data_IF_235783114667
#
_entry.id   IF_235783114667
#
_cell.length_a   1.000
_cell.length_b   1.000
_cell.length_c   1.000
_cell.angle_alpha   90.00
_cell.angle_beta   90.00
_cell.angle_gamma   90.00
#
_symmetry.space_group_name_H-M   'P 1'
#
loop_
_entity.id
_entity.type
_entity.pdbx_description
1 polymer ?
#
# COMPACT_ATOMS: atom_id res chain seq x y z
N UNK A 1 5.95 19.04 -4.29
CA UNK A 1 6.23 18.10 -4.93
C UNK A 1 5.19 16.89 -4.12
N UNK A 2 4.63 15.86 -4.79
CA UNK A 2 4.23 15.05 -4.76
C UNK A 2 5.10 14.29 -3.37
N UNK A 3 4.60 13.78 -2.45
CA UNK A 3 5.55 13.00 -1.58
C UNK A 3 5.91 11.39 -2.53
N UNK A 4 7.03 11.31 -2.85
CA UNK A 4 7.82 10.26 -3.76
C UNK A 4 7.70 8.82 -2.91
N UNK A 5 7.67 8.92 -1.25
CA UNK A 5 7.52 7.83 -0.18
C UNK A 5 5.94 7.07 -0.62
N UNK A 6 4.44 8.05 -0.86
CA UNK A 6 3.76 7.90 -0.56
C UNK A 6 3.24 7.14 -2.19
N UNK A 7 3.85 7.46 -3.21
CA UNK A 7 2.99 7.54 -4.72
C UNK A 7 3.95 5.74 -4.86
N UNK A 8 5.58 5.98 -4.10
CA UNK A 8 5.95 4.44 -4.22
C UNK A 8 5.22 3.64 -3.60
N UNK A 9 4.50 3.94 -2.35
CA UNK A 9 3.79 2.72 -1.82
C UNK A 9 2.44 2.17 -2.27
N UNK A 10 2.05 3.33 -3.15
CA UNK A 10 0.56 3.66 -4.04
C UNK A 10 1.09 2.31 -5.56
N UNK A 11 2.22 2.87 -5.82
CA UNK A 11 2.75 1.95 -7.15
C UNK A 11 2.56 0.36 -6.98
N UNK A 12 3.53 0.03 -5.25
CA UNK A 12 3.59 -1.03 -4.96
C UNK A 12 2.69 -1.77 -4.48
N UNK A 13 1.64 -0.84 -3.58
CA UNK A 13 -0.11 -1.75 -3.38
C UNK A 13 -0.80 -1.93 -4.59
N UNK A 14 -0.59 -1.20 -6.04
CA UNK A 14 -1.52 -1.76 -7.11
C UNK A 14 -0.71 -2.66 -7.95
N UNK A 15 0.91 -2.87 -7.87
CA UNK A 15 0.83 -4.18 -8.21
C UNK A 15 0.79 -5.60 -7.41
N UNK A 16 0.93 -5.37 -6.75
CA UNK A 16 0.61 -6.70 -5.43
C UNK A 16 -0.90 -7.23 -6.27
N UNK A 17 -1.99 -6.18 -5.69
CA UNK A 17 -3.28 -6.39 -6.28
C UNK A 17 -2.98 -6.62 -7.61
N UNK A 18 -2.95 -6.59 -8.51
CA UNK A 18 -2.68 -6.96 -9.77
C UNK A 18 -2.12 -8.18 -9.77
N UNK A 19 -1.28 -8.74 -9.21
CA UNK A 19 -0.65 -10.27 -8.94
C UNK A 19 -1.32 -11.02 -8.39
N UNK A 20 -2.20 -10.80 -6.99
CA UNK A 20 -2.92 -11.50 -6.50
C UNK A 20 -4.16 -11.87 -6.91
N UNK A 21 -4.95 -10.39 -8.07
CA UNK A 21 -5.75 -11.04 -9.01
C UNK A 21 -5.84 -11.60 -10.00
N UNK A 22 -4.63 -11.54 -10.85
CA UNK A 22 -4.49 -12.28 -11.64
C UNK A 22 -3.70 -13.83 -11.32
N UNK A 23 -3.47 -14.12 -10.56
CA UNK A 23 -3.14 -15.55 -9.54
C UNK A 23 -3.89 -16.20 -8.92
N UNK A 24 -4.81 -15.50 -8.47
CA UNK A 24 -5.75 -15.95 -7.72
C UNK A 24 -5.68 -16.35 -5.97
N UNK A 25 -4.57 -15.11 -5.67
CA UNK A 25 -3.76 -16.16 -4.54
C UNK A 25 -4.70 -15.82 -3.00
N UNK A 26 -4.70 -16.58 -2.24
CA UNK A 26 -5.38 -16.84 -0.99
C UNK A 26 -5.11 -15.50 -0.27
N UNK A 27 -5.66 -15.35 1.22
CA UNK A 27 -5.90 -13.95 1.73
C UNK A 27 -4.46 -14.11 2.69
N UNK A 28 -4.16 -15.56 2.92
CA UNK A 28 -3.21 -15.89 3.91
C UNK A 28 -1.54 -15.81 2.97
N UNK A 29 -1.95 -15.29 1.92
CA UNK A 29 -0.55 -14.79 1.26
C UNK A 29 0.21 -14.13 1.40
N UNK A 30 2.20 -14.46 1.68
CA UNK A 30 2.48 -13.16 2.43
C UNK A 30 2.16 -11.33 0.84
N UNK A 31 1.73 -11.73 -0.23
CA UNK A 31 1.70 -10.41 -1.08
C UNK A 31 0.41 -9.96 -0.40
N UNK A 32 -0.77 -10.67 0.07
CA UNK A 32 -2.39 -9.91 0.88
C UNK A 32 -1.83 -9.40 2.10
N UNK A 33 -0.71 -9.79 2.83
CA UNK A 33 -0.03 -9.51 4.12
C UNK A 33 1.08 -7.86 3.56
N UNK A 34 1.26 -7.78 2.65
CA UNK A 34 2.29 -6.82 2.57
C UNK A 34 1.12 -6.07 1.85
N UNK A 35 0.11 -6.39 1.35
CA UNK A 35 -0.74 -4.98 1.09
C UNK A 35 -1.23 -4.06 1.93
N UNK A 36 -1.35 -5.38 2.95
CA UNK A 36 -2.21 -4.53 4.64
C UNK A 36 -1.21 -3.62 4.90
N UNK A 37 0.04 -3.73 4.80
CA UNK A 37 1.16 -3.10 5.49
C UNK A 37 1.20 -2.10 5.00
N UNK A 38 1.23 -2.29 3.47
CA UNK A 38 1.20 -0.45 2.72
C UNK A 38 0.09 0.03 2.96
N UNK A 39 -1.28 -0.50 3.35
CA UNK A 39 -2.33 0.22 3.50
C UNK A 39 -1.94 0.86 5.17
N UNK A 40 -1.39 0.40 5.73
CA UNK A 40 -1.13 1.00 6.84
C UNK A 40 -0.21 2.39 6.96
N UNK A 41 0.63 2.07 6.49
CA UNK A 41 1.74 3.06 6.04
C UNK A 41 1.16 4.15 5.14
N UNK A 42 0.49 4.04 4.43
CA UNK A 42 0.03 5.02 3.76
C UNK A 42 -1.39 5.72 4.65
N UNK A 43 -2.37 5.13 5.42
CA UNK A 43 -2.36 5.76 6.28
C UNK A 43 -2.02 6.67 7.20
N UNK A 44 -0.80 5.46 7.99
CA UNK A 44 -0.08 6.58 8.92
C UNK A 44 0.63 7.53 8.58
N UNK A 45 1.07 7.80 7.26
CA UNK A 45 1.65 9.10 6.27
C UNK A 45 0.34 9.87 6.19
N UNK A 46 -0.63 9.72 5.38
CA UNK A 46 -1.84 10.95 5.15
C UNK A 46 -2.19 11.16 6.56
N UNK A 47 -2.19 10.57 7.73
CA UNK A 47 -2.48 10.90 9.18
C UNK A 47 -1.31 11.81 9.53
N UNK A 48 -0.28 11.87 9.43
CA UNK A 48 0.47 12.90 9.75
C UNK A 48 1.05 13.91 9.19
N UNK A 49 0.43 13.89 7.96
CA UNK A 49 0.24 15.28 6.74
C UNK A 49 -0.80 15.97 7.37
N UNK A 50 -1.89 15.14 7.69
CA UNK A 50 -3.08 15.99 8.02
C UNK A 50 -2.61 17.08 9.90
N UNK A 51 -2.13 16.26 10.50
CA UNK A 51 -1.89 16.53 12.31
C UNK A 51 -0.64 17.54 11.74
N UNK A 52 0.01 17.92 10.36
CA UNK A 52 0.90 18.59 10.20
C UNK A 52 0.54 20.35 10.08
N UNK A 53 -1.15 20.40 9.85
CA UNK A 53 -1.79 21.39 9.02
C UNK A 53 -2.27 22.02 10.27
#
# INVERSE_FOLDING_TARGET
MADLYLKNLESERRQLWATCRLKGLPKDTPERQRIVAIDAAIAAHKAKAKAAE
#
